data_IF_246368463051
#
_entry.id   IF_246368463051
#
_cell.length_a   1.000
_cell.length_b   1.000
_cell.length_c   1.000
_cell.angle_alpha   90.00
_cell.angle_beta   90.00
_cell.angle_gamma   90.00
#
_symmetry.space_group_name_H-M   'P 1'
#
loop_
_entity.id
_entity.type
_entity.pdbx_description
1 polymer ?
#
# COMPACT_ATOMS: atom_id res chain seq x y z
N UNK A 1 23.14 -7.03 7.70
CA UNK A 1 23.53 -6.20 6.71
C UNK A 1 22.49 -5.34 6.12
N UNK A 2 22.63 -3.98 6.17
CA UNK A 2 24.06 -3.15 5.99
C UNK A 2 22.96 -1.80 6.69
N UNK A 3 23.80 -1.47 7.51
CA UNK A 3 23.69 0.61 8.34
C UNK A 3 24.46 0.97 6.83
N UNK A 4 23.64 1.71 6.29
CA UNK A 4 24.63 2.56 5.23
C UNK A 4 22.48 4.03 5.23
N UNK A 5 22.55 4.44 6.33
CA UNK A 5 22.13 5.78 6.27
C UNK A 5 23.39 6.99 6.06
N UNK A 6 23.90 6.86 4.70
CA UNK A 6 24.31 8.66 4.33
C UNK A 6 23.10 9.13 4.28
N UNK A 7 23.26 10.51 5.08
CA UNK A 7 22.92 11.55 5.42
C UNK A 7 21.61 12.21 4.27
N UNK A 8 20.92 11.58 4.28
CA UNK A 8 19.74 12.15 3.06
C UNK A 8 18.90 13.00 3.88
N UNK A 9 18.58 14.57 3.58
CA UNK A 9 17.43 14.70 5.05
C UNK A 9 16.19 14.53 4.55
N UNK A 10 15.68 13.50 5.70
CA UNK A 10 14.76 12.87 5.55
C UNK A 10 13.19 13.70 5.49
N UNK A 11 12.80 14.05 4.44
CA UNK A 11 11.92 15.13 4.11
C UNK A 11 10.57 13.96 4.74
N UNK A 12 9.96 14.80 5.95
CA UNK A 12 9.45 14.34 6.95
C UNK A 12 7.44 14.40 5.75
N UNK A 13 7.46 13.29 5.24
CA UNK A 13 6.21 13.10 4.24
C UNK A 13 4.65 12.86 5.04
N UNK A 14 3.85 13.83 4.93
CA UNK A 14 2.84 13.54 5.71
C UNK A 14 1.55 12.49 5.10
N UNK A 15 1.72 11.34 5.92
CA UNK A 15 0.47 10.12 5.33
C UNK A 15 -0.52 10.19 6.07
N UNK A 16 -1.75 10.28 5.15
CA UNK A 16 -3.27 9.75 5.81
C UNK A 16 -3.72 8.40 5.61
N UNK A 17 -3.59 7.54 6.60
CA UNK A 17 -4.36 6.29 6.77
C UNK A 17 -5.40 6.36 6.82
N UNK A 18 -6.34 5.76 5.83
CA UNK A 18 -8.20 5.94 5.74
C UNK A 18 -8.44 4.72 5.73
N UNK A 19 -8.67 4.05 7.26
CA UNK A 19 -9.67 2.79 7.11
C UNK A 19 -10.82 2.86 7.58
N UNK A 20 -11.25 2.31 6.88
CA UNK A 20 -12.61 1.46 6.09
C UNK A 20 -13.02 0.80 7.33
N UNK A 21 -14.43 0.49 8.09
CA UNK A 21 -14.69 -0.14 9.47
C UNK A 21 -15.09 -1.71 9.01
N UNK A 22 -14.67 -2.31 10.00
CA UNK A 22 -14.90 -3.76 9.72
C UNK A 22 -14.01 -4.98 9.05
N UNK A 23 -13.12 -4.71 9.29
CA UNK A 23 -11.83 -5.82 9.33
C UNK A 23 -12.34 -7.03 9.58
N UNK A 24 -12.41 -8.13 8.47
CA UNK A 24 -12.43 -9.52 9.04
C UNK A 24 -11.58 -10.27 9.70
N UNK A 25 -11.27 -10.73 10.52
CA UNK A 25 -10.36 -11.52 11.06
C UNK A 25 -10.18 -12.94 10.35
N UNK A 26 -8.73 -13.23 9.63
CA UNK A 26 -9.31 -14.31 9.00
C UNK A 26 -7.49 -15.22 9.57
N UNK A 27 -7.40 -16.39 9.88
CA UNK A 27 -6.44 -17.30 10.22
C UNK A 27 -5.20 -17.39 8.92
N UNK A 28 -3.69 -17.31 9.36
CA UNK A 28 -2.92 -17.43 8.35
C UNK A 28 -1.35 -17.23 9.17
N UNK A 29 -0.33 -17.20 8.25
CA UNK A 29 1.06 -16.69 9.25
C UNK A 29 1.06 -15.23 9.24
N UNK A 30 0.99 -14.76 10.83
CA UNK A 30 1.14 -13.16 10.95
C UNK A 30 2.14 -12.65 10.34
N UNK A 31 3.90 -13.29 10.44
CA UNK A 31 4.66 -12.40 9.94
C UNK A 31 4.85 -12.49 8.50
N UNK A 32 3.75 -13.46 7.52
CA UNK A 32 4.03 -13.22 6.05
C UNK A 32 3.13 -12.16 5.95
N UNK A 33 2.07 -11.78 6.80
CA UNK A 33 0.72 -10.61 6.51
C UNK A 33 1.28 -9.67 7.01
N UNK A 34 1.92 -9.76 7.54
CA UNK A 34 2.59 -8.34 8.37
C UNK A 34 4.13 -8.07 6.91
N UNK A 35 4.50 -8.71 6.20
CA UNK A 35 5.61 -8.38 5.68
C UNK A 35 4.92 -7.93 3.87
N UNK A 36 3.48 -9.07 3.39
CA UNK A 36 2.86 -8.55 2.54
C UNK A 36 2.45 -6.95 2.91
N UNK A 37 1.46 -6.35 4.05
CA UNK A 37 1.27 -5.31 4.21
C UNK A 37 2.50 -4.36 4.01
N UNK A 38 3.46 -4.43 4.72
CA UNK A 38 4.45 -3.34 4.76
C UNK A 38 5.15 -3.02 3.40
N UNK A 39 5.64 -4.49 2.36
CA UNK A 39 5.50 -4.14 1.09
C UNK A 39 4.47 -2.97 0.64
N UNK A 40 3.63 -3.00 0.62
CA UNK A 40 2.82 -2.72 -0.02
C UNK A 40 2.36 -1.18 0.33
N UNK A 41 2.82 -0.76 1.72
CA UNK A 41 2.89 0.69 2.32
C UNK A 41 4.10 1.00 1.80
N UNK A 42 5.11 0.18 2.24
CA UNK A 42 6.36 0.90 1.61
C UNK A 42 6.18 1.38 0.00
N UNK A 43 5.91 1.10 -1.08
CA UNK A 43 5.45 1.08 -2.21
C UNK A 43 4.98 2.56 -2.19
N UNK A 44 3.47 2.79 -1.84
CA UNK A 44 2.51 3.89 -1.62
C UNK A 44 3.32 5.16 -1.18
N UNK A 45 4.27 4.47 -0.06
CA UNK A 45 5.64 5.89 0.60
C UNK A 45 6.52 6.23 -0.78
N UNK A 46 7.11 4.86 -1.10
CA UNK A 46 8.24 5.49 -2.28
C UNK A 46 7.73 5.91 -3.10
N UNK A 47 6.58 5.86 -3.96
CA UNK A 47 5.86 6.52 -5.14
C UNK A 47 4.87 7.52 -5.00
N UNK A 48 4.95 8.30 -3.65
CA UNK A 48 4.25 8.99 -3.28
C UNK A 48 4.67 10.52 -4.26
N UNK A 49 3.63 11.38 -3.95
CA UNK A 49 4.15 12.64 -5.02
C UNK A 49 4.27 13.98 -3.94
N UNK A 50 5.88 14.78 -4.58
CA UNK A 50 6.24 15.27 -3.93
C UNK A 50 5.30 16.62 -3.35
N UNK A 51 4.16 16.88 -3.92
CA UNK A 51 3.73 18.17 -4.04
C UNK A 51 2.67 18.30 -3.15
N UNK A 52 1.89 17.03 -2.71
CA UNK A 52 0.70 16.94 -2.31
C UNK A 52 1.19 15.52 -0.86
N UNK A 53 0.11 15.60 0.29
CA UNK A 53 0.20 14.87 0.90
C UNK A 53 -0.40 13.31 0.53
N UNK A 54 0.42 12.23 0.56
CA UNK A 54 0.22 10.79 0.78
C UNK A 54 -1.45 10.46 1.26
N UNK A 55 -2.27 10.12 0.63
CA UNK A 55 -3.54 9.55 1.21
C UNK A 55 -3.50 8.10 0.78
N UNK A 56 -4.21 6.76 1.87
CA UNK A 56 -3.56 5.49 1.67
C UNK A 56 -5.24 5.11 2.38
N UNK A 57 -5.67 4.40 1.39
CA UNK A 57 -6.92 3.88 1.62
C UNK A 57 -6.91 2.19 1.79
N UNK A 58 -7.30 2.07 2.52
CA UNK A 58 -7.50 0.59 3.04
C UNK A 58 -8.62 0.09 3.28
N UNK A 59 -9.82 -0.53 2.91
CA UNK A 59 -10.47 -1.41 2.74
C UNK A 59 -10.73 -2.85 2.71
N UNK A 60 -11.69 -3.20 3.22
CA UNK A 60 -12.06 -5.27 2.53
C UNK A 60 -13.21 -5.36 2.46
N UNK A 61 -14.19 -5.77 1.64
CA UNK A 61 -15.02 -6.48 1.23
C UNK A 61 -15.00 -7.82 1.09
N UNK A 62 -16.14 -8.78 2.17
CA UNK A 62 -16.46 -9.56 1.89
C UNK A 62 -17.07 -10.10 0.71
N UNK A 63 -16.83 -11.23 0.01
CA UNK A 63 -18.04 -11.38 -1.22
C UNK A 63 -19.39 -12.44 -0.98
N UNK A 64 -19.56 -12.94 -1.44
CA UNK A 64 -21.06 -13.97 -1.14
C UNK A 64 -19.98 -15.45 -1.00
N UNK A 65 -19.28 -15.87 -1.80
CA UNK A 65 -18.65 -17.07 -1.65
C UNK A 65 -17.38 -17.12 -0.52
N UNK A 66 -17.59 -16.18 0.64
CA UNK A 66 -17.10 -16.71 1.60
C UNK A 66 -15.28 -15.66 1.54
N UNK A 67 -14.56 -15.06 0.82
CA UNK A 67 -13.58 -14.41 0.10
C UNK A 67 -13.65 -13.02 0.97
N UNK A 68 -12.81 -12.65 1.48
CA UNK A 68 -12.62 -11.47 1.90
C UNK A 68 -11.56 -10.70 0.65
N UNK A 69 -11.84 -9.65 0.18
CA UNK A 69 -11.13 -8.93 -0.91
C UNK A 69 -10.43 -7.46 -0.06
N UNK A 70 -9.10 -7.61 0.49
CA UNK A 70 -8.33 -6.44 1.38
C UNK A 70 -8.04 -5.43 -0.35
N UNK A 71 -8.31 -4.36 -0.21
CA UNK A 71 -7.92 -3.69 -1.60
C UNK A 71 -6.94 -2.59 -0.94
N UNK A 72 -5.40 -2.34 -1.08
CA UNK A 72 -4.93 -1.01 -0.65
C UNK A 72 -5.32 0.26 -1.93
N UNK A 73 -4.98 1.07 -2.16
CA UNK A 73 -4.94 2.10 -3.09
C UNK A 73 -4.39 3.54 -2.39
N UNK A 74 -3.51 4.25 -3.36
CA UNK A 74 -3.16 5.60 -3.19
C UNK A 74 -3.32 6.50 -4.30
N UNK A 75 -2.95 7.75 -3.45
CA UNK A 75 -2.91 8.80 -4.74
C UNK A 75 -1.49 9.59 -5.11
N UNK A 76 -0.69 7.94 -5.51
CA UNK A 76 0.81 8.37 -5.83
C UNK A 76 0.64 8.30 -6.87
N UNK A 77 1.91 8.07 -8.15
CA UNK A 77 2.26 8.50 -9.10
C UNK A 77 1.40 7.45 -10.73
N UNK A 78 0.89 6.03 -9.22
CA UNK A 78 0.04 5.25 -10.28
C UNK A 78 1.45 4.16 -10.75
N UNK A 79 1.12 3.08 -11.78
CA UNK A 79 1.83 2.48 -12.10
C UNK A 79 1.10 2.22 -13.93
N UNK A 80 2.10 2.92 -14.97
CA UNK A 80 1.73 2.73 -16.34
C UNK A 80 0.82 1.79 -16.81
N UNK A 81 -0.43 1.96 -17.68
CA UNK A 81 -1.33 0.76 -18.30
C UNK A 81 -0.19 0.19 -19.67
N UNK A 82 0.22 -0.91 -19.88
CA UNK A 82 0.87 -1.51 -20.35
C UNK A 82 -0.09 -1.92 -21.94
N UNK A 83 -0.51 -0.80 -22.72
CA UNK A 83 -1.77 -1.24 -23.67
C UNK A 83 -0.87 -2.02 -24.77
N UNK A 84 -1.09 -3.26 -24.68
CA UNK A 84 -0.62 -4.49 -25.46
C UNK A 84 -1.48 -3.90 -27.20
N UNK A 85 -0.51 -3.21 -28.20
CA UNK A 85 -1.50 -2.82 -29.60
C UNK A 85 -0.96 -4.18 -30.11
N UNK A 86 -1.67 -5.15 -30.25
CA UNK A 86 -1.65 -6.65 -31.21
C UNK A 86 -2.10 -5.78 -32.39
N UNK A 87 -0.90 -5.62 -33.07
CA UNK A 87 -1.50 -5.13 -35.15
C UNK A 87 -1.72 -6.66 -35.69
#
# INVERSE_FOLDING_TARGET
MLNQIVGGIIQAQVVRLILKTNFQIFNGHKSLFQQLFLNLFSNSIKYSKTNEPLIINLRNELSQDSYCKISISDNGMGIPLVINLEF
#
